data_IF_528197075725
#
_entry.id   IF_528197075725
#
_cell.length_a   1.000
_cell.length_b   1.000
_cell.length_c   1.000
_cell.angle_alpha   90.00
_cell.angle_beta   90.00
_cell.angle_gamma   90.00
#
_symmetry.space_group_name_H-M   'P 1'
#
loop_
_entity.id
_entity.type
_entity.pdbx_description
1 polymer ?
#
# COMPACT_ATOMS: atom_id res chain seq x y z
N UNK A 1 6.68 21.08 18.00
CA UNK A 1 6.78 21.62 16.66
C UNK A 1 5.89 20.73 15.91
N UNK A 2 4.81 21.10 15.67
CA UNK A 2 4.34 19.83 14.28
C UNK A 2 4.62 20.16 13.00
N UNK A 3 4.38 18.81 12.16
CA UNK A 3 5.11 18.51 11.26
C UNK A 3 4.02 19.25 10.29
N UNK A 4 4.54 20.07 9.44
CA UNK A 4 3.69 20.69 8.40
C UNK A 4 3.21 19.57 7.20
N UNK A 5 1.95 20.20 6.81
CA UNK A 5 1.45 18.82 5.68
C UNK A 5 0.52 20.02 4.90
N UNK A 6 1.07 20.98 4.88
CA UNK A 6 0.14 22.02 3.57
C UNK A 6 0.57 21.31 1.82
N UNK A 7 0.04 22.06 1.12
CA UNK A 7 0.00 21.61 -0.44
C UNK A 7 1.46 21.34 -0.83
N UNK A 8 2.07 21.01 -1.44
CA UNK A 8 3.56 20.75 -1.89
C UNK A 8 4.51 20.53 -0.81
N UNK A 9 4.18 19.45 0.70
CA UNK A 9 5.11 18.68 1.30
C UNK A 9 5.01 17.69 1.36
N UNK A 10 6.29 17.53 1.27
CA UNK A 10 6.94 15.79 1.25
C UNK A 10 7.27 15.23 2.63
N UNK A 11 6.51 14.24 3.26
CA UNK A 11 7.02 13.78 4.48
C UNK A 11 7.33 12.85 4.76
N UNK A 12 8.99 12.15 5.19
CA UNK A 12 9.03 11.14 5.20
C UNK A 12 8.79 10.47 6.70
N UNK A 13 7.58 9.19 5.94
CA UNK A 13 6.86 8.63 7.31
C UNK A 13 7.57 7.49 7.74
N UNK A 14 6.77 6.99 9.08
CA UNK A 14 7.73 5.47 9.13
C UNK A 14 6.66 4.59 9.95
N UNK A 15 5.96 3.52 9.76
CA UNK A 15 5.18 2.49 10.82
C UNK A 15 5.58 1.55 10.95
N UNK A 16 5.36 0.69 11.92
CA UNK A 16 5.91 -0.37 12.74
C UNK A 16 4.56 -1.58 13.07
N UNK A 17 4.44 -2.26 13.14
CA UNK A 17 3.25 -3.67 13.01
C UNK A 17 3.98 -4.63 13.62
N UNK A 18 3.17 -4.89 14.83
CA UNK A 18 3.74 -6.64 15.75
C UNK A 18 1.94 -7.16 14.83
N UNK A 19 2.46 -8.71 15.59
CA UNK A 19 1.78 -9.82 14.88
C UNK A 19 1.08 -9.77 13.69
N UNK A 20 1.00 -9.27 12.67
CA UNK A 20 1.15 -9.28 11.17
C UNK A 20 -0.35 -10.79 11.18
N UNK A 21 -1.06 -11.09 11.13
CA UNK A 21 -1.70 -12.59 10.76
C UNK A 21 -3.00 -12.29 9.62
N UNK A 22 -3.35 -14.02 8.98
CA UNK A 22 -4.39 -13.81 8.03
C UNK A 22 -5.25 -12.56 8.40
N UNK A 23 -5.68 -11.62 8.88
CA UNK A 23 -6.36 -10.48 8.34
C UNK A 23 -5.86 -9.19 7.95
N UNK A 24 -6.63 -8.70 7.54
CA UNK A 24 -5.92 -7.11 6.92
C UNK A 24 -5.70 -6.32 8.05
N UNK A 25 -4.07 -6.24 7.24
CA UNK A 25 -3.49 -5.17 8.05
C UNK A 25 -2.74 -3.89 6.99
N UNK A 26 -3.89 -2.54 7.30
CA UNK A 26 -3.77 -1.64 6.52
C UNK A 26 -2.18 -0.91 6.94
N UNK A 27 -1.10 -0.66 5.83
CA UNK A 27 0.11 -0.78 6.22
C UNK A 27 0.50 0.98 6.13
N UNK A 28 -0.65 1.73 4.80
CA UNK A 28 -0.38 3.36 4.76
C UNK A 28 -2.22 3.18 4.01
N UNK A 29 -2.82 3.99 4.62
CA UNK A 29 -4.29 4.07 4.50
C UNK A 29 -4.28 5.62 3.24
N UNK A 30 -4.47 5.77 2.15
CA UNK A 30 -4.84 6.78 1.72
C UNK A 30 -5.61 7.81 2.28
N UNK A 31 -4.68 9.25 1.59
CA UNK A 31 -5.93 10.28 1.75
C UNK A 31 -5.89 11.63 0.97
N UNK A 32 -6.84 12.25 0.04
CA UNK A 32 -7.28 12.45 -1.01
C UNK A 32 -6.30 13.58 -1.30
N UNK A 33 -6.10 13.29 -3.04
CA UNK A 33 -4.73 14.48 -2.83
C UNK A 33 -3.78 13.96 -2.63
N UNK A 34 -3.12 13.11 -1.83
CA UNK A 34 -2.07 12.65 -1.70
C UNK A 34 -1.12 11.39 -2.78
N UNK A 35 0.40 11.49 -2.91
CA UNK A 35 0.35 10.51 -3.36
C UNK A 35 1.34 9.52 -2.27
N UNK A 36 1.44 8.69 -2.21
CA UNK A 36 2.46 7.12 -1.38
C UNK A 36 3.69 6.89 -2.65
N UNK A 37 4.94 7.08 -1.77
CA UNK A 37 6.15 6.31 -2.53
C UNK A 37 6.56 5.94 -1.34
N UNK A 38 6.50 4.30 -1.35
CA UNK A 38 7.05 3.39 -0.64
C UNK A 38 8.53 3.28 -1.28
N UNK A 39 9.35 3.02 0.08
CA UNK A 39 10.92 3.43 0.11
C UNK A 39 11.77 1.78 0.07
N UNK A 40 10.62 1.60 1.35
CA UNK A 40 11.05 -0.15 1.62
C UNK A 40 10.05 -0.42 2.64
N UNK A 41 10.12 -1.73 2.33
CA UNK A 41 9.29 -2.72 4.01
C UNK A 41 10.36 -3.96 4.01
N UNK A 42 10.29 -3.87 5.48
CA UNK A 42 11.49 -4.74 6.35
C UNK A 42 10.12 -5.84 6.81
N UNK A 43 10.09 -6.89 6.53
CA UNK A 43 9.62 -7.97 7.21
C UNK A 43 10.09 -9.33 8.06
N UNK A 44 9.76 -8.76 9.67
CA UNK A 44 10.35 -9.98 10.44
C UNK A 44 9.52 -11.38 10.31
N UNK A 45 9.76 -12.90 10.18
CA UNK A 45 8.97 -13.65 10.36
C UNK A 45 9.05 -14.34 12.29
N UNK A 46 8.66 -14.30 12.25
CA UNK A 46 8.28 -14.17 14.05
C UNK A 46 8.18 -16.12 14.24
N UNK A 47 7.24 -16.56 13.54
CA UNK A 47 6.82 -17.56 13.51
C UNK A 47 5.71 -18.16 12.49
N UNK A 48 6.24 -19.44 11.98
CA UNK A 48 5.17 -19.47 10.50
C UNK A 48 5.01 -21.11 10.96
N UNK A 49 3.66 -20.69 11.19
CA UNK A 49 2.75 -22.23 11.35
C UNK A 49 2.60 -23.61 10.69
N UNK A 50 2.95 -23.08 9.16
CA UNK A 50 4.11 -24.30 8.38
C UNK A 50 4.51 -23.96 7.20
N UNK A 51 5.40 -24.98 6.81
CA UNK A 51 6.48 -24.83 5.97
C UNK A 51 5.39 -24.62 4.48
N UNK A 52 5.49 -22.91 3.72
CA UNK A 52 4.88 -22.64 2.31
C UNK A 52 4.27 -21.51 3.02
N UNK A 53 3.82 -21.31 4.44
CA UNK A 53 2.88 -19.61 4.74
C UNK A 53 3.46 -18.77 4.37
N UNK A 54 3.27 -17.99 4.43
CA UNK A 54 3.59 -16.63 3.33
C UNK A 54 2.58 -15.14 3.80
N UNK A 55 3.28 -14.66 3.68
CA UNK A 55 3.28 -12.97 3.93
C UNK A 55 2.84 -12.39 2.57
N UNK A 56 1.46 -11.77 2.66
CA UNK A 56 1.44 -11.20 1.00
C UNK A 56 1.41 -9.77 0.95
N UNK A 57 1.64 -8.48 0.28
CA UNK A 57 1.77 -7.31 0.64
C UNK A 57 1.11 -6.93 -0.60
N UNK A 58 -0.23 -6.10 -0.94
CA UNK A 58 -1.37 -5.82 -1.53
C UNK A 58 -1.72 -4.40 -1.89
N UNK A 59 -2.11 -4.05 -2.43
CA UNK A 59 -2.43 -2.83 -2.73
C UNK A 59 -4.16 -2.93 -2.95
N UNK A 60 -4.91 -2.56 -2.46
CA UNK A 60 -6.32 -2.20 -2.53
C UNK A 60 -6.43 -0.63 -3.51
N UNK A 61 -6.83 -0.67 -4.67
CA UNK A 61 -7.16 0.54 -5.31
C UNK A 61 -7.97 0.47 -6.70
N UNK A 62 -7.73 1.10 -7.63
CA UNK A 62 -8.17 1.51 -8.71
C UNK A 62 -7.95 0.85 -9.94
N UNK A 63 -8.62 0.06 -10.72
CA UNK A 63 -8.09 -0.60 -11.60
C UNK A 63 -8.54 0.49 -13.34
N UNK A 64 -7.21 0.92 -13.60
CA UNK A 64 -7.05 1.70 -14.78
C UNK A 64 -6.95 1.59 -15.88
N UNK A 65 -7.45 -0.23 -16.53
CA UNK A 65 -7.37 -0.89 -17.57
C UNK A 65 -8.92 -0.90 -17.37
N UNK A 66 -9.61 -1.59 -16.38
CA UNK A 66 -10.96 -2.27 -16.23
C UNK A 66 -12.13 -1.16 -16.27
N UNK A 67 -11.22 0.15 -15.51
CA UNK A 67 -12.47 1.02 -15.12
C UNK A 67 -12.87 0.30 -13.90
N UNK A 68 -12.34 -0.77 -12.64
CA UNK A 68 -12.77 -1.00 -11.77
C UNK A 68 -12.81 -0.24 -10.50
N UNK A 69 -13.38 0.28 -9.86
CA UNK A 69 -13.23 0.13 -8.59
C UNK A 69 -12.58 -0.95 -7.40
N UNK A 70 -12.14 -0.55 -6.35
CA UNK A 70 -11.61 -1.30 -5.12
C UNK A 70 -11.33 -2.58 -5.32
N UNK A 71 -9.84 -2.77 -6.72
CA UNK A 71 -9.58 -4.10 -6.83
C UNK A 71 -8.33 -4.15 -6.00
N UNK A 72 -7.78 -5.48 -5.66
CA UNK A 72 -6.94 -6.10 -4.69
C UNK A 72 -5.84 -6.48 -6.36
N UNK A 73 -4.36 -5.52 -6.03
CA UNK A 73 -3.37 -6.06 -6.53
C UNK A 73 -2.33 -6.50 -5.74
N UNK A 74 -1.58 -7.06 -6.24
CA UNK A 74 -0.36 -8.15 -5.28
C UNK A 74 0.72 -7.59 -5.71
N UNK A 75 1.32 -6.74 -4.85
CA UNK A 75 2.73 -6.04 -5.23
C UNK A 75 3.72 -7.29 -4.97
N UNK A 76 3.65 -7.66 -3.83
CA UNK A 76 4.67 -9.20 -3.77
C UNK A 76 4.21 -10.19 -3.13
N UNK A 77 4.58 -11.68 -2.63
CA UNK A 77 4.55 -12.38 -1.72
C UNK A 77 5.83 -13.29 -1.58
N UNK A 78 5.88 -13.15 0.02
CA UNK A 78 7.11 -14.01 0.02
C UNK A 78 6.89 -14.99 1.15
N UNK A 79 7.74 -16.32 0.64
CA UNK A 79 7.46 -17.06 1.41
C UNK A 79 8.53 -17.75 2.40
N UNK A 80 8.34 -17.29 3.95
CA UNK A 80 9.06 -17.44 4.95
C UNK A 80 9.38 -18.36 5.81
N UNK A 81 10.37 -18.74 6.22
CA UNK A 81 11.01 -19.37 6.95
C UNK A 81 11.05 -18.99 8.79
N UNK A 82 10.74 -19.86 9.79
CA UNK A 82 10.90 -19.33 11.03
C UNK A 82 12.09 -18.53 11.44
N UNK A 83 11.80 -17.00 11.87
CA UNK A 83 13.27 -16.41 12.66
C UNK A 83 13.87 -16.12 11.00
N UNK A 84 12.95 -15.70 9.98
CA UNK A 84 13.97 -15.11 8.97
C UNK A 84 13.80 -13.80 8.60
N UNK A 85 14.32 -13.19 8.23
CA UNK A 85 14.24 -11.22 7.57
C UNK A 85 13.91 -11.30 6.01
N UNK A 86 13.19 -10.29 5.48
CA UNK A 86 12.95 -10.28 4.19
C UNK A 86 12.89 -8.57 3.98
N UNK A 87 13.44 -8.00 3.30
CA UNK A 87 13.97 -6.34 3.30
C UNK A 87 13.36 -6.53 1.51
N UNK A 88 12.85 -5.52 1.32
CA UNK A 88 11.70 -5.45 -0.10
C UNK A 88 12.44 -3.75 0.20
N UNK A 89 13.46 -3.49 -1.31
CA UNK A 89 14.21 -2.47 -1.16
C UNK A 89 13.99 -1.50 -2.71
N UNK A 90 12.83 -2.40 -3.55
CA UNK A 90 12.80 -1.41 -4.90
C UNK A 90 11.34 -0.35 -4.50
N UNK A 91 11.22 0.68 -5.53
CA UNK A 91 10.51 1.90 -4.86
C UNK A 91 8.63 1.61 -5.43
N UNK A 92 7.76 2.20 -5.67
CA UNK A 92 6.73 1.90 -6.00
C UNK A 92 5.99 3.00 -5.71
N UNK A 93 4.69 3.78 -6.52
CA UNK A 93 3.90 5.20 -6.01
C UNK A 93 2.33 4.47 -6.16
N UNK A 94 1.73 5.04 -5.10
CA UNK A 94 0.12 5.01 -5.38
C UNK A 94 -0.73 6.23 -5.03
N UNK A 95 -1.82 6.35 -5.80
CA UNK A 95 -2.45 7.96 -5.33
C UNK A 95 -3.55 7.49 -4.26
N UNK A 96 -4.11 8.21 -3.40
CA UNK A 96 -4.47 8.23 -1.77
C UNK A 96 -5.88 7.55 -2.01
N UNK A 97 -6.46 8.19 -3.12
CA UNK A 97 -8.26 8.09 -3.22
C UNK A 97 -8.10 8.02 -4.64
N UNK A 98 -9.26 7.14 -5.19
CA UNK A 98 -9.24 6.80 -6.80
C UNK A 98 -10.02 8.17 -7.10
N UNK A 99 -10.15 7.80 -8.91
CA UNK A 99 -10.70 8.54 -9.61
C UNK A 99 -12.31 9.07 -9.31
N UNK A 100 -12.80 10.51 -9.50
CA UNK A 100 -14.27 10.43 -9.92
C UNK A 100 -14.16 10.42 -11.74
N UNK A 101 -15.58 10.14 -11.99
CA UNK A 101 -15.63 10.27 -13.53
C UNK A 101 -14.92 9.37 -13.97
N UNK A 102 -14.19 8.40 -13.92
CA UNK A 102 -13.30 7.77 -14.86
C UNK A 102 -14.23 6.60 -15.62
N UNK A 103 -13.58 6.20 -16.29
CA UNK A 103 -14.45 5.27 -17.77
C UNK A 103 -13.02 4.50 -18.32
N UNK A 104 -12.95 3.74 -18.18
CA UNK A 104 -11.36 2.70 -18.76
C UNK A 104 -12.02 2.92 -20.17
N UNK A 105 -10.99 2.38 -20.99
CA UNK A 105 -9.03 2.26 -20.00
C UNK A 105 -8.49 3.60 -20.49
N UNK A 106 -7.18 3.59 -19.74
CA UNK A 106 -6.81 4.71 -19.28
C UNK A 106 -6.19 4.94 -21.09
N UNK A 107 -6.75 5.54 -21.71
CA UNK A 107 -6.20 5.96 -23.25
C UNK A 107 -6.28 7.66 -23.60
N UNK A 108 -6.72 8.27 -23.05
CA UNK A 108 -6.32 9.76 -22.63
C UNK A 108 -5.73 10.48 -21.45
N UNK A 109 -5.27 11.75 -22.10
CA UNK A 109 -5.13 12.78 -21.27
C UNK A 109 -6.17 13.19 -20.33
N UNK A 110 -7.21 13.30 -20.50
CA UNK A 110 -8.21 13.71 -19.78
C UNK A 110 -8.43 12.73 -18.08
N UNK A 111 -8.51 11.30 -18.65
CA UNK A 111 -8.40 10.01 -18.16
C UNK A 111 -7.51 10.03 -16.95
N UNK A 112 -5.87 10.35 -17.55
CA UNK A 112 -4.75 10.68 -16.93
C UNK A 112 -5.28 11.82 -15.85
N UNK A 113 -5.46 12.41 -16.13
CA UNK A 113 -5.92 13.94 -15.10
C UNK A 113 -7.08 13.16 -13.84
N UNK A 114 -8.23 12.95 -14.17
CA UNK A 114 -8.79 11.75 -13.15
C UNK A 114 -8.26 11.22 -12.45
N UNK A 115 -7.54 10.70 -12.90
CA UNK A 115 -6.61 9.79 -11.71
C UNK A 115 -5.64 10.13 -10.94
N UNK A 116 -5.13 10.98 -11.25
CA UNK A 116 -4.91 12.30 -10.46
C UNK A 116 -4.92 13.33 -9.42
N UNK A 117 -6.12 13.74 -9.99
CA UNK A 117 -7.21 14.83 -9.38
C UNK A 117 -7.83 13.85 -7.74
N UNK A 118 -7.73 12.63 -7.84
CA UNK A 118 -8.26 11.71 -6.98
C UNK A 118 -9.66 12.13 -6.01
N UNK A 119 -10.54 12.62 -7.29
CA UNK A 119 -11.89 13.13 -6.65
C UNK A 119 -12.93 12.60 -6.25
N UNK A 120 -12.70 10.55 -5.66
CA UNK A 120 -13.68 10.24 -5.48
C UNK A 120 -13.45 10.21 -3.95
N UNK A 121 -14.30 9.47 -3.40
CA UNK A 121 -14.50 8.84 -1.78
C UNK A 121 -13.70 7.57 -0.96
N UNK A 122 -13.82 6.80 -2.18
CA UNK A 122 -12.67 5.54 -2.28
C UNK A 122 -11.22 5.82 -1.93
N UNK A 123 -11.24 5.63 -0.94
CA UNK A 123 -9.53 5.75 -0.12
C UNK A 123 -8.47 4.32 -0.64
N UNK A 124 -7.64 4.68 -1.53
CA UNK A 124 -6.86 3.21 -1.62
C UNK A 124 -5.28 3.01 -0.61
N UNK A 125 -5.23 1.62 -0.35
CA UNK A 125 -4.56 1.55 0.77
C UNK A 125 -3.51 0.13 0.31
N UNK A 126 -2.08 0.51 1.06
CA UNK A 126 -1.41 -0.54 1.08
C UNK A 126 -1.70 -1.54 2.30
N UNK A 127 -1.87 -2.90 2.28
CA UNK A 127 -1.83 -3.68 3.23
C UNK A 127 -1.05 -5.14 3.08
N UNK A 128 -1.42 -5.91 4.10
CA UNK A 128 -0.43 -7.11 4.23
C UNK A 128 -1.60 -7.77 5.01
N UNK A 129 -0.96 -9.64 4.72
CA UNK A 129 -1.57 -10.41 5.23
C UNK A 129 -0.94 -11.40 4.98
N UNK A 130 -1.19 -12.76 6.25
CA UNK A 130 -0.42 -14.15 6.34
C UNK A 130 -1.63 -14.75 5.38
N UNK A 131 -0.73 -15.93 5.52
CA UNK A 131 -2.10 -17.37 4.74
C UNK A 131 -2.47 -18.14 5.78
N UNK A 132 -2.23 -18.01 7.20
CA UNK A 132 -2.62 -18.53 8.25
C UNK A 132 -2.63 -17.80 9.47
N UNK A 133 -3.64 -17.82 10.30
CA UNK A 133 -4.27 -16.82 11.38
C UNK A 133 -2.81 -16.96 12.55
N UNK A 134 -2.34 -17.96 12.54
CA UNK A 134 -1.29 -18.60 13.96
C UNK A 134 0.12 -18.17 12.98
N UNK A 135 0.29 -17.68 12.00
CA UNK A 135 1.48 -17.02 11.26
C UNK A 135 1.68 -15.35 12.21
N UNK A 136 2.99 -15.55 12.54
CA UNK A 136 3.40 -14.05 13.05
C UNK A 136 4.42 -13.40 12.34
N UNK A 137 3.93 -12.41 11.94
CA UNK A 137 5.59 -11.14 11.38
C UNK A 137 4.94 -9.84 11.96
N UNK A 138 6.10 -9.37 12.08
CA UNK A 138 6.63 -7.91 12.12
C UNK A 138 6.86 -7.09 10.56
N UNK A 139 6.13 -6.20 10.80
CA UNK A 139 6.13 -5.57 9.43
C UNK A 139 6.93 -3.77 9.56
N UNK A 140 7.98 -3.36 9.53
CA UNK A 140 8.04 -1.89 9.29
C UNK A 140 8.23 -1.28 7.74
N UNK A 141 7.58 -0.56 7.86
CA UNK A 141 7.59 0.33 6.23
C UNK A 141 7.81 1.81 6.29
N UNK A 142 8.96 2.22 5.69
CA UNK A 142 8.92 3.59 5.03
C UNK A 142 8.63 4.35 3.93
N UNK A 143 8.34 5.10 3.87
CA UNK A 143 7.50 5.91 2.92
C UNK A 143 7.52 7.49 2.81
N UNK A 144 7.44 7.83 1.24
CA UNK A 144 7.21 9.09 1.50
C UNK A 144 5.40 9.71 1.38
N UNK A 145 5.04 10.36 1.79
CA UNK A 145 3.68 11.30 1.80
C UNK A 145 3.75 12.27 1.30
N UNK A 146 2.94 12.76 -0.17
CA UNK A 146 3.40 13.82 -0.56
C UNK A 146 1.83 14.70 -1.19
N UNK A 147 1.54 15.97 0.07
CA UNK A 147 0.68 16.51 -0.23
C UNK A 147 0.53 17.20 -1.35
N UNK A 148 -0.22 17.17 -2.21
CA UNK A 148 -0.81 18.02 -3.19
C UNK A 148 -1.63 18.78 -3.08
N UNK A 149 -2.62 18.77 -2.24
CA UNK A 149 -3.93 20.02 -1.76
C UNK A 149 -3.54 20.73 -0.91
#
# INVERSE_FOLDING_TARGET
MAIVRTAGTEIVRTAMFEDIDSTTQKLIIGEQHHIYTVLSIVICAISVQASGNQININLQGYDSKGGTTDQTMRIFRWKASDNDTFVWNDKFSFNGFEPTDFTGPLDDTTKQNAIADQGSSVAQYLWANTTHADDNFEVLITYIDQNNA
#
